data_IF_084518355874
#
_entry.id   IF_084518355874
#
_cell.length_a   1.000
_cell.length_b   1.000
_cell.length_c   1.000
_cell.angle_alpha   90.00
_cell.angle_beta   90.00
_cell.angle_gamma   90.00
#
_symmetry.space_group_name_H-M   'P 1'
#
loop_
_entity.id
_entity.type
_entity.pdbx_description
1 polymer ?
#
# COMPACT_ATOMS: atom_id res chain seq x y z
N UNK A 1 13.36 5.45 1.98
CA UNK A 1 11.91 6.33 2.91
C UNK A 1 12.53 4.90 3.77
N UNK A 2 12.26 5.64 5.40
CA UNK A 2 12.70 4.63 6.67
C UNK A 2 11.31 4.11 6.81
N UNK A 3 11.47 3.12 7.61
CA UNK A 3 10.42 2.18 7.72
C UNK A 3 9.32 2.29 8.61
N UNK A 4 9.91 3.32 9.49
CA UNK A 4 9.16 4.42 10.48
C UNK A 4 8.19 5.08 9.62
N UNK A 5 8.36 6.19 8.47
CA UNK A 5 7.50 6.74 8.15
C UNK A 5 6.66 5.98 7.56
N UNK A 6 6.75 4.47 6.55
CA UNK A 6 5.81 3.65 5.97
C UNK A 6 5.14 3.52 7.18
N UNK A 7 5.33 2.61 8.14
CA UNK A 7 4.07 2.43 9.21
C UNK A 7 3.59 3.64 9.97
N UNK A 8 3.59 4.86 9.62
CA UNK A 8 2.88 6.26 10.15
C UNK A 8 2.30 6.87 8.90
N UNK A 9 2.54 6.36 8.26
CA UNK A 9 1.47 7.08 6.86
C UNK A 9 0.67 5.67 6.55
N UNK A 10 0.87 4.53 6.86
CA UNK A 10 0.16 3.48 6.58
C UNK A 10 -1.14 2.96 7.65
N UNK A 11 -1.22 3.93 8.94
CA UNK A 11 -1.58 3.72 10.05
C UNK A 11 -2.74 4.81 9.82
N UNK A 12 -1.99 6.00 9.19
CA UNK A 12 -3.34 6.86 8.69
C UNK A 12 -4.19 6.51 7.82
N UNK A 13 -3.87 5.89 6.62
CA UNK A 13 -4.56 5.07 5.58
C UNK A 13 -5.68 4.17 6.02
N UNK A 14 -5.29 3.15 7.01
CA UNK A 14 -5.72 2.33 8.06
C UNK A 14 -7.21 3.26 8.63
N UNK A 15 -6.52 4.66 9.41
CA UNK A 15 -7.54 4.93 10.16
C UNK A 15 -8.69 5.64 9.16
N UNK A 16 -8.38 6.41 7.77
CA UNK A 16 -9.63 6.66 7.09
C UNK A 16 -10.26 5.79 6.31
N UNK A 17 -9.67 4.33 6.02
CA UNK A 17 -10.46 3.03 5.39
C UNK A 17 -11.60 2.88 6.42
N UNK A 18 -11.05 2.97 7.88
CA UNK A 18 -12.18 2.46 8.68
C UNK A 18 -13.30 3.66 9.14
N UNK A 19 -12.86 4.83 9.18
CA UNK A 19 -13.89 5.89 9.16
C UNK A 19 -14.97 5.70 8.22
N UNK A 20 -14.46 5.43 6.67
CA UNK A 20 -15.21 5.18 5.50
C UNK A 20 -15.81 4.19 5.79
N UNK A 21 -15.83 2.83 6.59
CA UNK A 21 -16.49 1.55 6.61
C UNK A 21 -17.40 1.76 7.72
N UNK A 22 -17.30 2.41 8.59
CA UNK A 22 -17.82 2.35 9.79
C UNK A 22 -19.25 3.46 9.60
N UNK A 23 -19.31 4.27 8.11
CA UNK A 23 -20.06 4.59 7.89
C UNK A 23 -21.27 3.74 7.31
N UNK A 24 -20.62 3.13 6.16
CA UNK A 24 -21.42 1.77 5.79
C UNK A 24 -21.81 2.51 4.23
N UNK A 25 -23.06 1.84 3.92
CA UNK A 25 -23.16 2.51 2.44
C UNK A 25 -22.57 1.86 0.89
N UNK A 26 -23.37 2.69 0.31
CA UNK A 26 -22.32 2.05 -1.25
C UNK A 26 -20.79 3.13 -1.37
N UNK A 27 -20.85 3.54 -0.64
CA UNK A 27 -19.26 4.47 -0.41
C UNK A 27 -18.41 3.38 0.43
N UNK A 28 -18.94 2.66 1.07
CA UNK A 28 -17.60 1.77 2.01
C UNK A 28 -17.55 0.50 1.00
N UNK A 29 -18.45 -0.44 0.32
CA UNK A 29 -18.24 -1.22 -0.38
C UNK A 29 -17.28 -0.96 -1.93
N UNK A 30 -17.52 0.50 -2.35
CA UNK A 30 -16.89 0.46 -3.38
C UNK A 30 -15.11 0.98 -2.74
N UNK A 31 -15.41 1.05 -1.29
CA UNK A 31 -13.74 1.56 -1.19
C UNK A 31 -13.12 -0.27 -0.06
N UNK A 32 -14.08 -0.96 -0.13
CA UNK A 32 -13.54 -2.19 0.35
C UNK A 32 -13.17 -2.96 -1.13
N UNK A 33 -13.87 -3.29 -2.44
CA UNK A 33 -13.34 -3.26 -3.42
C UNK A 33 -12.10 -2.84 -4.02
N UNK A 34 -12.22 -1.40 -3.79
CA UNK A 34 -10.73 -1.20 -4.17
C UNK A 34 -9.62 -1.72 -3.37
N UNK A 35 -9.75 -1.63 -2.25
CA UNK A 35 -9.14 -1.93 -1.24
C UNK A 35 -8.66 -3.57 -1.69
N UNK A 36 -8.87 -4.21 -1.59
CA UNK A 36 -8.89 -5.64 -2.49
C UNK A 36 -8.05 -5.44 -3.47
N UNK A 37 -8.23 -4.70 -4.05
CA UNK A 37 -7.69 -4.74 -5.94
C UNK A 37 -6.54 -4.32 -5.93
N UNK A 38 -6.27 -3.36 -4.84
CA UNK A 38 -5.08 -2.46 -4.48
C UNK A 38 -3.75 -3.74 -3.87
N UNK A 39 -4.66 -4.33 -3.47
CA UNK A 39 -3.63 -5.16 -2.71
C UNK A 39 -2.87 -6.36 -3.51
N UNK A 40 -4.00 -7.16 -4.07
CA UNK A 40 -3.32 -7.57 -5.36
C UNK A 40 -2.67 -7.11 -6.13
N UNK A 41 -2.87 -5.93 -6.58
CA UNK A 41 -1.57 -5.47 -7.58
C UNK A 41 -0.36 -5.21 -6.90
N UNK A 42 -0.72 -4.89 -5.69
CA UNK A 42 0.46 -4.46 -4.86
C UNK A 42 1.54 -5.24 -4.94
N UNK A 43 0.82 -6.79 -4.73
CA UNK A 43 1.48 -8.12 -4.23
C UNK A 43 2.27 -8.48 -5.52
N UNK A 44 1.54 -8.92 -6.69
CA UNK A 44 1.70 -9.00 -8.06
C UNK A 44 3.07 -8.28 -8.68
N UNK A 45 2.62 -6.97 -8.15
CA UNK A 45 3.69 -6.27 -9.02
C UNK A 45 5.45 -6.54 -8.24
N UNK A 46 4.85 -6.74 -6.51
CA UNK A 46 6.27 -6.76 -6.07
C UNK A 46 6.74 -8.48 -6.29
N UNK A 47 5.83 -9.37 -6.26
CA UNK A 47 6.17 -10.78 -6.83
C UNK A 47 7.01 -11.15 -8.01
N UNK A 48 6.63 -9.96 -9.17
CA UNK A 48 7.48 -9.56 -10.47
C UNK A 48 8.46 -9.20 -10.26
N UNK A 49 8.42 -8.14 -9.22
CA UNK A 49 9.82 -7.31 -9.13
C UNK A 49 10.80 -8.48 -8.87
N UNK A 50 10.43 -9.25 -7.56
CA UNK A 50 11.12 -10.46 -7.25
C UNK A 50 11.74 -11.19 -7.78
N UNK A 51 10.63 -11.91 -9.04
CA UNK A 51 11.00 -13.03 -9.69
C UNK A 51 12.19 -12.63 -10.59
N UNK A 52 12.04 -11.19 -11.65
CA UNK A 52 12.55 -10.69 -12.20
C UNK A 52 13.65 -10.01 -11.79
N UNK A 53 14.61 -10.43 -10.64
CA UNK A 53 15.61 -9.98 -10.00
C UNK A 53 15.47 -7.85 -9.55
N UNK A 54 14.48 -7.22 -10.28
CA UNK A 54 14.64 -6.07 -10.27
C UNK A 54 14.58 -5.20 -8.91
N UNK A 55 14.47 -6.45 -7.83
CA UNK A 55 14.61 -5.27 -6.51
C UNK A 55 16.37 -5.44 -6.09
N UNK A 56 16.91 -6.43 -6.74
CA UNK A 56 18.47 -6.81 -6.52
C UNK A 56 18.80 -7.77 -6.03
N UNK A 57 19.46 -8.76 -5.42
CA UNK A 57 20.13 -9.75 -5.69
C UNK A 57 20.58 -9.92 -4.02
N UNK A 58 20.78 -9.15 -3.12
CA UNK A 58 21.53 -8.74 -1.71
C UNK A 58 19.78 -9.32 -0.76
N UNK A 59 20.23 -9.67 0.01
CA UNK A 59 18.51 -9.22 1.39
C UNK A 59 18.02 -7.51 1.92
N UNK A 60 19.49 -6.94 1.59
CA UNK A 60 19.51 -5.57 2.20
C UNK A 60 18.64 -4.75 0.65
N UNK A 61 19.15 -5.22 -0.15
CA UNK A 61 18.55 -4.40 -1.63
C UNK A 61 16.90 -4.66 -1.36
N UNK A 62 16.93 -6.33 -1.54
CA UNK A 62 15.21 -6.60 -1.80
C UNK A 62 14.57 -5.75 -0.60
N UNK A 63 14.87 -5.66 0.68
CA UNK A 63 14.09 -5.30 1.76
C UNK A 63 13.91 -3.28 1.28
N UNK A 64 15.13 -2.84 1.15
CA UNK A 64 15.34 -1.11 0.64
C UNK A 64 14.18 -1.14 -0.47
N UNK A 65 14.28 -1.76 -1.77
CA UNK A 65 13.69 -2.11 -2.73
C UNK A 65 11.61 -2.44 -2.07
N UNK A 66 11.15 -3.05 -1.36
CA UNK A 66 10.43 -3.56 -1.00
C UNK A 66 9.48 -2.10 -0.04
N UNK A 67 10.01 -1.73 0.60
CA UNK A 67 9.65 -0.20 1.24
C UNK A 67 9.59 0.45 0.94
N UNK A 68 10.44 0.76 -0.54
CA UNK A 68 9.96 2.09 -1.15
C UNK A 68 9.16 2.00 -2.32
N UNK A 69 8.54 0.07 -2.93
CA UNK A 69 7.22 -0.06 -3.59
C UNK A 69 5.93 0.05 -2.90
N UNK A 70 6.12 -0.34 -1.43
CA UNK A 70 4.90 -0.37 -0.55
C UNK A 70 4.85 1.75 -0.54
N UNK A 71 5.94 2.17 0.37
CA UNK A 71 5.50 3.33 0.26
C UNK A 71 5.05 3.98 -0.73
N UNK A 72 5.50 4.03 -2.04
CA UNK A 72 4.86 5.12 -2.75
C UNK A 72 3.19 4.16 -3.01
N UNK A 73 2.57 3.55 -2.98
CA UNK A 73 1.66 3.05 -3.18
C UNK A 73 0.54 3.22 -1.58
N UNK A 74 0.73 3.26 -0.50
CA UNK A 74 0.53 3.77 0.28
C UNK A 74 0.05 5.18 0.37
N UNK A 75 1.79 5.89 -0.18
CA UNK A 75 1.00 7.78 -0.29
C UNK A 75 0.45 7.73 -1.33
N UNK A 76 0.48 7.13 -2.27
CA UNK A 76 -1.00 7.40 -3.00
C UNK A 76 -2.19 7.02 -2.50
N UNK A 77 -2.15 6.53 -1.84
CA UNK A 77 -3.81 5.78 -1.20
C UNK A 77 -3.95 7.07 0.03
N UNK A 78 -2.90 7.60 0.64
CA UNK A 78 -3.40 8.56 1.63
C UNK A 78 -3.70 10.10 0.81
N UNK A 79 -2.95 10.21 -0.02
CA UNK A 79 -3.11 11.49 -1.00
C UNK A 79 -4.67 11.38 -1.41
N UNK A 80 -5.46 9.89 -2.09
CA UNK A 80 -6.47 9.94 -2.67
C UNK A 80 -7.49 10.24 -1.19
N UNK A 81 -7.46 9.28 -0.61
CA UNK A 81 -8.01 9.07 0.75
C UNK A 81 -8.68 10.53 1.49
N UNK A 82 -7.65 11.78 1.63
CA UNK A 82 -7.79 13.24 2.01
C UNK A 82 -8.43 13.98 0.97
N UNK A 83 -8.68 13.63 -0.32
CA UNK A 83 -9.61 13.89 -1.06
C UNK A 83 -11.04 14.03 -1.16
#
# INVERSE_FOLDING_TARGET
MDAWALAAESSMVIAMRLGTLAFGGPAAVKEAERMVSEKVAANMALGFDLMTGKLGTSPDQILSGSIAHYSRRVRRNRERLAK
#
